data_IF_629486608157
#
_entry.id   IF_629486608157
#
_cell.length_a   1.000
_cell.length_b   1.000
_cell.length_c   1.000
_cell.angle_alpha   90.00
_cell.angle_beta   90.00
_cell.angle_gamma   90.00
#
_symmetry.space_group_name_H-M   'P 1'
#
loop_
_entity.id
_entity.type
_entity.pdbx_description
1 polymer ?
#
# COMPACT_ATOMS: atom_id res chain seq x y z
N UNK A 1 17.09 7.52 12.41
CA UNK A 1 15.63 7.22 12.83
C UNK A 1 15.24 6.14 13.55
N UNK A 2 14.23 7.22 14.47
CA UNK A 2 13.96 6.08 15.61
C UNK A 2 12.52 5.55 15.75
N UNK A 3 12.57 4.61 15.80
CA UNK A 3 11.32 4.23 15.84
C UNK A 3 10.70 3.46 17.82
N UNK A 4 9.66 4.30 17.77
CA UNK A 4 9.13 4.32 19.30
C UNK A 4 7.88 2.92 18.86
N UNK A 5 7.98 1.70 19.53
CA UNK A 5 6.70 0.84 19.46
C UNK A 5 6.05 0.36 20.94
N UNK A 6 4.79 0.46 20.80
CA UNK A 6 3.71 -0.03 22.13
C UNK A 6 3.00 -0.95 21.50
N UNK A 7 2.95 -2.07 22.25
CA UNK A 7 1.80 -3.09 21.72
C UNK A 7 0.86 -3.56 22.94
N UNK A 8 -0.01 -3.57 22.58
CA UNK A 8 -0.72 -4.26 23.89
C UNK A 8 -2.48 -5.15 23.55
N UNK A 9 -2.03 -6.39 24.37
CA UNK A 9 -3.51 -7.47 23.97
C UNK A 9 -3.99 -7.19 24.89
N UNK A 10 -5.29 -8.11 25.08
CA UNK A 10 -6.49 -8.42 25.86
C UNK A 10 -7.11 -9.32 24.93
N UNK A 11 -7.45 -10.17 26.35
CA UNK A 11 -8.78 -11.63 25.92
C UNK A 11 -9.89 -10.71 25.45
N UNK A 12 -10.59 -9.63 25.56
CA UNK A 12 -11.93 -9.28 25.18
C UNK A 12 -13.04 -9.70 26.68
N UNK A 13 -13.79 -9.63 26.47
CA UNK A 13 -15.07 -9.08 27.09
C UNK A 13 -15.66 -10.72 27.21
N UNK A 14 -15.69 -11.50 26.01
CA UNK A 14 -16.80 -12.95 25.50
C UNK A 14 -15.62 -13.55 25.62
N UNK A 15 -14.12 -13.72 24.99
CA UNK A 15 -13.49 -14.97 25.25
C UNK A 15 -13.01 -15.40 26.33
N UNK A 16 -12.97 -16.75 26.49
CA UNK A 16 -12.22 -17.54 27.59
C UNK A 16 -10.59 -17.23 27.75
N UNK A 17 -10.04 -17.13 26.55
CA UNK A 17 -8.75 -17.31 26.59
C UNK A 17 -8.15 -16.47 25.25
N UNK A 18 -7.20 -15.97 25.30
CA UNK A 18 -6.24 -15.14 24.36
C UNK A 18 -5.55 -15.64 23.47
N UNK A 19 -6.07 -15.67 22.37
CA UNK A 19 -4.96 -16.63 21.14
C UNK A 19 -4.29 -15.51 20.41
N UNK A 20 -4.85 -14.45 20.33
CA UNK A 20 -3.63 -13.45 19.91
C UNK A 20 -2.51 -13.63 20.71
N UNK A 21 -1.52 -12.76 19.99
CA UNK A 21 0.34 -12.60 19.85
C UNK A 21 0.90 -11.08 19.21
N UNK A 22 1.82 -10.79 19.64
CA UNK A 22 2.37 -10.03 19.12
C UNK A 22 3.63 -9.49 19.56
N UNK A 23 4.60 -9.49 18.81
CA UNK A 23 5.88 -9.37 19.22
C UNK A 23 6.68 -8.06 18.57
N UNK A 24 7.39 -7.73 19.69
CA UNK A 24 8.56 -6.71 19.54
C UNK A 24 9.84 -7.30 19.30
N UNK A 25 10.69 -6.50 18.48
CA UNK A 25 12.24 -6.67 18.81
C UNK A 25 13.26 -5.48 18.03
N UNK A 26 13.46 -4.51 18.94
CA UNK A 26 14.06 -3.29 18.67
C UNK A 26 15.34 -3.56 18.02
N UNK A 27 16.46 -4.58 18.22
CA UNK A 27 17.06 -4.90 17.82
C UNK A 27 16.82 -5.23 16.29
N UNK A 28 16.24 -5.95 15.70
CA UNK A 28 15.98 -6.32 14.35
C UNK A 28 15.11 -5.72 13.87
N UNK A 29 14.42 -4.40 14.50
CA UNK A 29 13.53 -3.60 13.87
C UNK A 29 12.25 -4.40 13.55
N UNK A 30 11.69 -5.56 14.17
CA UNK A 30 11.00 -6.39 13.69
C UNK A 30 9.39 -6.26 14.15
N UNK A 31 8.15 -5.95 14.03
CA UNK A 31 6.88 -5.80 14.61
C UNK A 31 6.28 -6.93 14.16
N UNK A 32 5.37 -7.70 14.69
CA UNK A 32 4.27 -8.91 14.65
C UNK A 32 3.80 -8.82 15.43
N UNK A 33 2.57 -9.17 14.88
CA UNK A 33 1.40 -9.44 15.21
C UNK A 33 0.10 -10.67 14.46
N UNK A 34 -0.40 -11.35 15.11
CA UNK A 34 -0.66 -12.82 14.77
C UNK A 34 -1.97 -13.08 15.67
N UNK A 35 -2.92 -13.37 14.97
CA UNK A 35 -4.18 -13.74 15.74
C UNK A 35 -4.54 -15.14 15.27
N UNK A 36 -4.36 -15.87 16.44
CA UNK A 36 -4.73 -17.18 16.50
C UNK A 36 -5.88 -18.01 16.76
N UNK A 37 -6.25 -18.40 15.57
CA UNK A 37 -7.22 -19.41 15.59
C UNK A 37 -7.64 -20.91 15.79
N UNK A 38 -8.48 -21.92 16.36
CA UNK A 38 -8.15 -22.90 16.91
C UNK A 38 -8.74 -23.27 17.65
N UNK A 39 -9.56 -25.02 17.45
CA UNK A 39 -10.45 -25.30 18.74
C UNK A 39 -9.19 -25.43 20.21
N UNK A 40 -9.66 -25.52 21.33
CA UNK A 40 -8.96 -25.37 22.38
C UNK A 40 -7.92 -24.59 22.31
N UNK A 41 -6.43 -24.52 23.24
CA UNK A 41 -5.33 -23.82 22.79
C UNK A 41 -4.57 -23.58 21.99
N UNK A 42 -5.00 -23.99 20.72
CA UNK A 42 -4.60 -24.35 19.32
C UNK A 42 -4.04 -22.87 18.77
N UNK A 43 -5.02 -22.18 19.09
CA UNK A 43 -4.71 -20.75 18.36
C UNK A 43 -3.93 -19.80 18.85
N UNK A 44 -3.18 -20.20 20.74
CA UNK A 44 -2.36 -19.59 21.39
C UNK A 44 -1.03 -19.80 21.01
N UNK A 45 -1.06 -21.79 19.98
CA UNK A 45 0.55 -22.02 19.67
C UNK A 45 0.43 -21.52 18.66
N UNK A 46 -0.16 -21.58 17.66
CA UNK A 46 0.39 -21.01 16.01
C UNK A 46 0.57 -19.49 16.21
N UNK A 47 0.00 -18.34 16.96
CA UNK A 47 0.54 -17.06 16.93
C UNK A 47 1.84 -16.86 17.45
N UNK A 48 1.56 -17.62 18.81
CA UNK A 48 3.20 -17.46 19.18
C UNK A 48 4.59 -17.98 18.34
N UNK A 49 4.17 -19.25 18.30
CA UNK A 49 4.88 -20.49 17.25
C UNK A 49 5.38 -19.15 15.84
N UNK A 50 4.52 -18.64 15.25
CA UNK A 50 4.71 -18.46 13.99
C UNK A 50 5.64 -16.80 14.89
N UNK A 51 5.28 -15.90 15.29
CA UNK A 51 5.74 -14.97 15.59
C UNK A 51 7.69 -15.34 16.27
N UNK A 52 7.51 -16.21 17.39
CA UNK A 52 9.07 -16.51 17.55
C UNK A 52 10.08 -17.30 16.47
N UNK A 53 9.18 -18.03 15.55
CA UNK A 53 10.30 -18.54 14.30
C UNK A 53 10.76 -17.32 13.19
N UNK A 54 9.53 -16.27 13.48
CA UNK A 54 10.08 -15.08 12.42
C UNK A 54 11.30 -14.38 13.17
N UNK A 55 11.44 -14.17 14.40
CA UNK A 55 12.71 -13.77 15.02
C UNK A 55 13.02 -14.57 14.76
N UNK A 56 13.26 -15.59 15.29
CA UNK A 56 14.72 -16.48 15.09
C UNK A 56 14.97 -16.49 13.47
N UNK A 57 14.40 -16.54 12.54
CA UNK A 57 15.08 -16.40 11.33
C UNK A 57 15.52 -15.09 10.79
N UNK A 58 15.08 -14.38 11.16
CA UNK A 58 15.76 -12.93 10.81
C UNK A 58 16.77 -12.61 11.97
N UNK A 59 17.28 -13.07 13.23
CA UNK A 59 18.40 -12.97 13.94
C UNK A 59 19.84 -12.88 12.91
N UNK A 60 19.76 -13.45 12.17
CA UNK A 60 20.85 -14.25 11.46
C UNK A 60 20.59 -13.15 10.27
N UNK A 61 19.82 -12.65 9.52
CA UNK A 61 19.61 -12.11 8.56
C UNK A 61 20.48 -10.67 7.96
N UNK A 62 21.10 -10.50 6.98
CA UNK A 62 22.36 -9.31 6.28
C UNK A 62 21.62 -8.62 5.36
N UNK A 63 20.37 -9.01 5.09
CA UNK A 63 19.94 -8.14 4.13
C UNK A 63 19.67 -6.35 4.22
N UNK A 64 20.51 -5.49 3.55
CA UNK A 64 20.55 -4.26 4.11
C UNK A 64 19.39 -3.32 3.20
N UNK A 65 18.86 -3.82 1.65
CA UNK A 65 18.09 -3.80 1.31
C UNK A 65 16.40 -4.07 1.08
N UNK A 66 15.52 -2.96 1.18
CA UNK A 66 14.04 -3.65 1.63
C UNK A 66 13.59 -4.73 1.02
N UNK A 67 13.57 -4.97 -0.25
CA UNK A 67 13.46 -6.05 -1.16
C UNK A 67 14.21 -7.66 -0.70
N UNK A 68 15.24 -7.33 -0.28
CA UNK A 68 16.13 -8.81 0.68
C UNK A 68 15.44 -8.96 1.85
N UNK A 69 14.76 -7.75 2.64
CA UNK A 69 14.06 -7.96 3.76
C UNK A 69 12.78 -8.42 3.45
N UNK A 70 12.33 -7.75 2.53
CA UNK A 70 11.03 -8.68 1.74
C UNK A 70 10.40 -10.31 2.03
N UNK A 71 11.65 -10.48 1.30
CA UNK A 71 11.78 -11.98 0.93
C UNK A 71 12.36 -12.62 2.17
N UNK A 72 13.17 -11.97 2.89
CA UNK A 72 13.55 -12.63 4.26
C UNK A 72 12.17 -13.30 5.33
N UNK A 73 11.31 -11.70 5.51
CA UNK A 73 10.29 -12.37 5.60
C UNK A 73 9.04 -13.35 5.05
N UNK A 74 9.25 -13.06 3.70
CA UNK A 74 8.32 -14.31 2.88
C UNK A 74 8.44 -15.37 3.78
N UNK A 75 9.84 -15.79 3.56
CA UNK A 75 10.64 -16.68 4.20
C UNK A 75 10.46 -17.56 5.51
N UNK A 76 10.46 -16.57 6.37
CA UNK A 76 10.05 -16.76 7.67
C UNK A 76 8.71 -17.18 7.79
N UNK A 77 8.32 -16.51 7.16
CA UNK A 77 6.56 -16.74 7.44
C UNK A 77 6.30 -18.47 7.04
N UNK A 78 6.99 -18.71 5.46
CA UNK A 78 6.31 -20.07 4.59
C UNK A 78 7.05 -21.29 5.66
N UNK A 79 8.46 -20.79 6.51
CA UNK A 79 8.90 -22.00 7.65
C UNK A 79 8.10 -21.82 8.64
N UNK A 80 7.50 -20.93 9.25
CA UNK A 80 6.40 -20.76 10.57
C UNK A 80 5.20 -21.79 9.68
N UNK A 81 4.76 -21.63 8.79
CA UNK A 81 3.42 -22.19 8.02
C UNK A 81 3.89 -23.33 8.07
N UNK A 82 5.26 -24.37 7.97
CA UNK A 82 5.70 -25.16 7.81
C UNK A 82 5.59 -25.77 8.85
N UNK A 83 6.45 -25.13 10.10
CA UNK A 83 6.25 -25.78 11.49
C UNK A 83 4.67 -25.70 12.18
N UNK A 84 3.86 -24.63 12.11
CA UNK A 84 2.80 -25.09 12.43
C UNK A 84 1.51 -26.53 11.55
N UNK A 85 1.94 -25.86 10.41
CA UNK A 85 1.28 -27.56 9.50
C UNK A 85 1.76 -28.98 10.16
N UNK A 86 3.26 -29.12 10.80
CA UNK A 86 3.32 -30.31 10.88
C UNK A 86 3.17 -30.39 12.64
N UNK A 87 2.90 -29.68 13.26
CA UNK A 87 2.48 -29.88 14.35
C UNK A 87 1.10 -30.03 14.79
N UNK A 88 0.72 -29.34 13.78
CA UNK A 88 -1.12 -29.92 13.49
C UNK A 88 -1.48 -31.37 12.77
N UNK A 89 0.14 -32.06 11.93
CA UNK A 89 -0.59 -33.31 11.78
C UNK A 89 0.13 -34.37 12.78
N UNK A 90 0.56 -33.90 13.91
CA UNK A 90 1.35 -34.84 14.55
C UNK A 90 -0.07 -34.94 15.88
N UNK A 91 -0.25 -33.80 16.23
CA UNK A 91 -1.45 -34.49 17.39
C UNK A 91 -2.84 -33.66 16.33
N UNK A 92 -4.06 -34.80 16.70
CA UNK A 92 -5.20 -34.80 15.86
C UNK A 92 -6.04 -33.54 16.64
N UNK A 93 -6.15 -32.88 18.07
CA UNK A 93 -6.31 -32.07 18.46
C UNK A 93 -6.09 -30.50 17.90
N UNK A 94 -4.71 -30.52 17.32
CA UNK A 94 -4.45 -29.38 16.78
C UNK A 94 -4.76 -29.48 14.93
N UNK A 95 -5.12 -30.11 14.65
CA UNK A 95 -5.59 -30.73 13.06
C UNK A 95 -6.30 -29.12 12.93
N UNK A 96 -5.86 -28.40 11.96
CA UNK A 96 -6.38 -27.40 11.28
C UNK A 96 -5.93 -25.86 11.95
N UNK A 97 -4.82 -25.60 13.23
CA UNK A 97 -4.59 -24.61 13.33
C UNK A 97 -4.04 -23.98 12.76
N UNK A 98 -4.08 -22.74 13.27
CA UNK A 98 -3.59 -21.51 12.25
C UNK A 98 -3.69 -20.45 12.86
N UNK A 99 -2.75 -19.36 12.04
CA UNK A 99 -2.72 -17.98 12.80
C UNK A 99 -2.75 -17.12 11.36
N UNK A 100 -3.39 -15.48 11.66
CA UNK A 100 -2.90 -14.86 10.37
C UNK A 100 -1.60 -14.37 10.72
N UNK A 101 -0.66 -13.87 10.38
CA UNK A 101 0.74 -12.81 10.50
C UNK A 101 0.43 -11.93 9.52
N UNK A 102 0.30 -10.89 10.31
CA UNK A 102 0.97 -9.52 9.69
C UNK A 102 2.24 -9.24 10.84
N UNK A 103 3.16 -9.08 9.66
CA UNK A 103 4.46 -8.35 10.21
C UNK A 103 5.39 -7.49 9.08
N UNK A 104 6.01 -6.25 10.12
CA UNK A 104 6.71 -5.74 9.77
C UNK A 104 8.46 -5.48 10.19
N UNK A 105 9.24 -5.57 9.48
CA UNK A 105 10.61 -5.40 9.45
C UNK A 105 10.91 -3.65 9.00
N UNK A 106 11.64 -2.61 10.34
CA UNK A 106 11.97 -1.35 9.61
C UNK A 106 13.37 -1.23 9.84
N UNK A 107 14.14 -0.77 9.01
CA UNK A 107 15.21 -0.55 8.63
C UNK A 107 15.42 0.30 7.72
N UNK A 108 16.69 1.51 7.98
CA UNK A 108 17.13 2.27 7.21
C UNK A 108 16.78 3.21 6.41
N UNK A 109 14.81 3.53 7.32
CA UNK A 109 14.29 4.34 6.52
C UNK A 109 13.43 3.91 5.52
N UNK A 110 13.51 2.24 5.63
CA UNK A 110 12.63 1.62 4.62
C UNK A 110 11.47 0.82 5.67
N UNK A 111 10.28 0.01 5.13
CA UNK A 111 9.69 -1.14 5.69
C UNK A 111 9.95 -2.12 4.74
N UNK A 112 9.39 -3.08 5.17
CA UNK A 112 8.85 -4.67 4.66
C UNK A 112 7.96 -5.26 5.40
N UNK A 113 6.60 -5.64 5.09
CA UNK A 113 5.80 -5.90 5.03
C UNK A 113 5.44 -7.48 4.77
N UNK A 114 5.29 -8.73 5.54
CA UNK A 114 4.65 -9.65 4.84
C UNK A 114 3.24 -9.94 5.47
N UNK A 115 2.20 -10.22 4.79
CA UNK A 115 0.59 -10.44 5.44
C UNK A 115 0.24 -11.28 4.64
N UNK A 116 -0.15 -12.30 5.99
CA UNK A 116 -1.32 -13.77 5.62
C UNK A 116 -2.77 -12.96 6.95
N UNK A 117 -3.60 -13.25 6.16
CA UNK A 117 -4.85 -13.30 7.01
C UNK A 117 -5.62 -12.23 6.49
N UNK A 118 -6.41 -11.22 7.96
CA UNK A 118 -7.39 -10.43 8.03
C UNK A 118 -6.66 -9.56 8.92
N UNK A 119 -5.80 -9.55 10.12
CA UNK A 119 -5.47 -8.76 10.70
C UNK A 119 -4.59 -7.40 9.99
N UNK A 120 -4.47 -6.31 10.62
CA UNK A 120 -4.31 -5.37 9.38
C UNK A 120 -2.96 -4.49 9.54
N UNK A 121 -2.07 -3.73 8.59
CA UNK A 121 -1.38 -2.82 8.90
C UNK A 121 -1.72 -1.57 8.29
N UNK A 122 -1.89 -0.19 8.91
CA UNK A 122 -1.94 0.79 8.50
C UNK A 122 -0.81 1.85 8.79
N UNK A 123 -0.51 2.95 7.73
CA UNK A 123 -0.12 4.09 7.95
C UNK A 123 -0.82 4.87 7.87
N UNK A 124 0.01 6.48 8.83
CA UNK A 124 -1.26 7.61 9.13
C UNK A 124 -0.11 8.77 8.65
N UNK A 125 -0.17 8.94 7.55
CA UNK A 125 0.78 9.80 6.85
C UNK A 125 -0.27 11.04 6.49
N UNK A 126 0.73 12.12 6.37
CA UNK A 126 -0.05 13.47 6.09
C UNK A 126 -1.54 14.11 6.12
N UNK A 127 -1.72 13.55 7.49
CA UNK A 127 -3.35 13.64 7.57
C UNK A 127 -4.35 12.66 7.24
N UNK A 128 -3.64 11.79 6.69
CA UNK A 128 -4.79 10.35 6.19
C UNK A 128 -4.24 9.02 6.89
N UNK A 129 -5.26 7.92 7.55
CA UNK A 129 -5.02 6.99 7.79
C UNK A 129 -5.12 5.90 6.18
N UNK A 130 -4.32 4.92 5.85
CA UNK A 130 -4.11 4.29 4.95
C UNK A 130 -3.74 2.81 5.33
N UNK A 131 -4.85 1.92 4.89
CA UNK A 131 -4.59 0.36 5.17
C UNK A 131 -3.34 0.17 4.23
N UNK A 132 -2.75 -1.22 4.33
CA UNK A 132 -1.16 -1.37 4.01
C UNK A 132 -1.69 -2.53 3.47
N UNK A 133 -2.38 -3.32 4.25
CA UNK A 133 -2.39 -5.09 3.76
C UNK A 133 -3.59 -5.05 3.46
N UNK A 134 -3.98 -6.12 2.45
CA UNK A 134 -5.15 -6.58 1.56
C UNK A 134 -5.53 -7.74 2.62
N UNK A 135 -6.40 -7.73 3.17
CA UNK A 135 -7.55 -8.69 3.88
C UNK A 135 -7.84 -10.27 2.84
N UNK A 136 -7.42 -10.92 3.48
CA UNK A 136 -7.32 -12.53 2.76
C UNK A 136 -8.85 -13.47 3.53
N UNK A 137 -10.00 -12.30 3.19
CA UNK A 137 -11.77 -12.64 3.58
C UNK A 137 -12.34 -13.03 2.11
N UNK A 138 -12.90 -14.15 2.51
CA UNK A 138 -14.05 -14.78 1.04
C UNK A 138 -14.24 -13.35 0.43
N UNK A 139 -14.92 -12.12 1.72
CA UNK A 139 -15.54 -10.98 1.00
C UNK A 139 -14.49 -9.77 -0.05
N UNK A 140 -13.18 -9.87 0.55
CA UNK A 140 -12.19 -9.26 0.19
C UNK A 140 -11.60 -9.72 -1.19
N UNK A 141 -11.38 -10.62 -1.36
CA UNK A 141 -11.56 -11.68 -2.45
C UNK A 141 -12.33 -11.32 -3.46
N UNK A 142 -13.53 -11.76 -3.47
CA UNK A 142 -14.87 -11.48 -3.88
C UNK A 142 -15.23 -10.22 -4.74
N UNK A 143 -14.77 -8.90 -4.09
CA UNK A 143 -14.77 -7.66 -4.12
C UNK A 143 -13.53 -7.49 -5.28
N UNK A 144 -12.58 -8.22 -4.49
CA UNK A 144 -11.20 -7.80 -5.68
C UNK A 144 -10.76 -8.36 -7.11
N UNK A 145 -11.99 -9.74 -7.03
CA UNK A 145 -11.78 -10.28 -8.47
C UNK A 145 -13.68 -9.86 -9.35
N UNK A 146 -14.02 -8.96 -8.57
CA UNK A 146 -15.04 -8.11 -9.33
C UNK A 146 -16.65 -8.84 -9.50
N UNK A 147 -16.63 -9.92 -8.31
CA UNK A 147 -18.18 -10.86 -8.24
C UNK A 147 -19.05 -9.97 -7.06
N UNK A 148 -18.10 -9.58 -6.42
CA UNK A 148 -19.18 -8.24 -5.48
C UNK A 148 -18.69 -7.01 -5.20
N UNK A 149 -19.66 -6.11 -5.06
CA UNK A 149 -19.10 -4.85 -4.86
C UNK A 149 -19.17 -4.83 -3.68
N UNK A 150 -18.48 -3.53 -3.15
CA UNK A 150 -18.35 -3.35 -1.71
C UNK A 150 -19.46 -3.37 -0.77
N UNK A 151 -20.88 -2.86 -1.63
CA UNK A 151 -22.15 -2.46 -0.42
C UNK A 151 -22.80 -3.79 -0.61
N UNK A 152 -22.45 -4.71 -1.65
CA UNK A 152 -23.10 -5.68 -1.75
C UNK A 152 -22.31 -6.87 -0.36
N UNK A 153 -20.92 -6.53 -0.51
CA UNK A 153 -20.32 -7.31 0.78
C UNK A 153 -21.08 -7.31 2.10
N UNK A 154 -21.65 -5.31 2.53
CA UNK A 154 -21.50 -5.37 3.66
C UNK A 154 -22.48 -5.77 4.03
N UNK A 155 -23.76 -6.69 2.78
CA UNK A 155 -24.76 -7.30 3.42
C UNK A 155 -24.92 -8.48 3.65
N UNK A 156 -23.28 -9.00 3.58
CA UNK A 156 -23.19 -10.61 3.56
C UNK A 156 -22.76 -11.67 4.83
N UNK A 157 -23.54 -12.35 5.08
CA UNK A 157 -23.08 -13.21 6.23
C UNK A 157 -22.02 -13.33 6.62
N UNK A 158 -21.11 -13.70 5.29
CA UNK A 158 -19.86 -14.63 5.30
C UNK A 158 -19.00 -13.75 5.28
N UNK A 159 -18.73 -12.35 6.39
CA UNK A 159 -17.46 -11.21 6.57
C UNK A 159 -15.90 -12.45 7.29
N UNK A 160 -16.61 -13.10 7.96
CA UNK A 160 -14.94 -13.82 8.88
C UNK A 160 -14.60 -14.95 8.57
N UNK A 161 -14.87 -15.22 6.88
CA UNK A 161 -14.20 -16.57 6.31
C UNK A 161 -12.87 -16.10 5.53
N UNK A 162 -11.88 -16.30 7.04
CA UNK A 162 -10.28 -16.32 6.21
C UNK A 162 -10.60 -17.08 4.97
N UNK A 163 -9.49 -16.60 3.77
CA UNK A 163 -9.00 -17.60 2.95
C UNK A 163 -7.87 -17.97 3.17
N UNK A 164 -7.14 -17.21 3.65
CA UNK A 164 -5.52 -17.42 4.14
C UNK A 164 -5.24 -17.62 5.23
N UNK A 165 -4.39 -18.32 5.99
CA UNK A 165 -3.87 -18.43 7.20
C UNK A 165 -2.82 -19.05 7.34
N UNK A 166 -1.66 -19.03 8.39
CA UNK A 166 -0.23 -19.51 8.43
C UNK A 166 -0.66 -20.76 9.22
N UNK A 167 -0.33 -22.26 8.76
CA UNK A 167 -0.22 -23.34 9.46
C UNK A 167 -1.37 -24.33 8.94
N UNK A 168 -2.85 -24.03 8.26
CA UNK A 168 -3.71 -25.20 8.34
C UNK A 168 -3.36 -26.02 6.47
N UNK A 169 -2.39 -25.62 5.78
CA UNK A 169 -2.10 -26.30 4.79
C UNK A 169 -0.73 -26.04 4.32
N UNK A 170 -0.50 -26.89 3.94
CA UNK A 170 1.06 -27.55 3.71
C UNK A 170 1.84 -26.58 3.14
N UNK A 171 1.13 -25.51 2.26
CA UNK A 171 2.00 -24.06 1.65
C UNK A 171 1.15 -23.19 1.86
N UNK A 172 1.76 -21.55 1.86
CA UNK A 172 1.13 -20.19 2.27
C UNK A 172 1.37 -19.66 1.16
N UNK A 173 0.62 -18.63 0.72
CA UNK A 173 0.70 -17.26 -0.41
C UNK A 173 1.17 -15.93 0.78
N UNK A 174 2.04 -15.34 0.61
CA UNK A 174 2.66 -14.48 1.28
C UNK A 174 2.50 -12.81 0.68
N UNK A 175 0.96 -12.22 1.24
CA UNK A 175 1.67 -11.12 0.36
C UNK A 175 2.17 -9.98 1.36
N UNK A 176 3.32 -9.26 -0.05
CA UNK A 176 4.62 -8.62 0.82
C UNK A 176 4.60 -6.94 0.23
N UNK A 177 5.17 -6.26 0.90
CA UNK A 177 5.00 -4.60 0.44
C UNK A 177 6.51 -3.94 1.15
N UNK A 178 6.96 -3.28 -0.02
CA UNK A 178 7.99 -2.65 0.36
C UNK A 178 7.96 -1.06 0.19
N UNK A 179 8.32 -0.02 1.44
CA UNK A 179 7.98 0.84 1.15
C UNK A 179 8.66 1.82 2.33
N UNK A 180 8.65 3.31 1.74
CA UNK A 180 9.61 4.28 2.79
C UNK A 180 8.77 4.35 4.15
N UNK A 181 9.72 4.35 4.88
CA UNK A 181 9.70 5.24 6.45
C UNK A 181 9.64 6.70 6.63
N UNK A 182 9.01 7.21 6.92
CA UNK A 182 9.51 8.79 6.95
C UNK A 182 8.94 9.23 8.66
N UNK A 183 10.06 9.98 9.27
CA UNK A 183 9.79 10.85 10.26
C UNK A 183 8.06 11.51 10.23
N UNK A 184 7.75 11.06 11.47
CA UNK A 184 6.37 11.79 11.63
C UNK A 184 5.74 10.86 11.17
N UNK A 185 5.69 9.63 10.78
CA UNK A 185 4.47 8.53 10.25
C UNK A 185 4.54 7.79 11.89
N UNK A 186 2.63 7.16 11.65
CA UNK A 186 2.76 6.44 12.80
C UNK A 186 2.06 5.19 11.56
N UNK A 187 2.24 4.12 12.35
CA UNK A 187 2.02 2.54 12.17
C UNK A 187 1.07 1.60 13.32
N UNK A 188 -0.18 1.37 12.12
CA UNK A 188 -0.95 0.16 13.43
C UNK A 188 -0.84 -1.46 12.94
N UNK A 189 -0.61 -1.80 13.50
CA UNK A 189 -0.62 -3.35 13.37
C UNK A 189 -1.62 -4.06 14.15
N UNK A 190 -2.87 -4.38 13.82
CA UNK A 190 -4.08 -4.91 14.91
C UNK A 190 -4.85 -5.89 14.28
N UNK A 191 -5.24 -6.90 15.42
CA UNK A 191 -6.31 -7.76 14.69
C UNK A 191 -7.16 -7.74 14.62
N UNK A 192 -8.51 -8.55 14.09
CA UNK A 192 -9.69 -8.07 13.76
C UNK A 192 -10.95 -7.63 14.78
N UNK A 193 -10.27 -8.09 16.34
CA UNK A 193 -11.14 -7.84 17.08
C UNK A 193 -10.58 -6.70 17.75
N UNK A 194 -9.57 -5.60 16.93
CA UNK A 194 -9.57 -4.25 17.07
C UNK A 194 -10.19 -3.55 15.67
N UNK A 195 -10.12 -4.12 14.88
CA UNK A 195 -10.39 -3.02 13.56
C UNK A 195 -11.54 -3.16 13.43
N UNK A 196 -12.58 -4.27 13.70
CA UNK A 196 -14.28 -4.49 13.13
C UNK A 196 -14.58 -3.33 14.54
N UNK A 197 -14.15 -3.10 15.07
CA UNK A 197 -14.89 -1.91 16.03
C UNK A 197 -14.92 -0.17 15.36
N UNK A 198 -13.66 0.21 14.20
CA UNK A 198 -13.33 1.47 13.92
C UNK A 198 -13.66 1.08 12.32
N UNK A 199 -15.20 2.01 12.14
CA UNK A 199 -15.47 2.03 10.46
C UNK A 199 -14.87 3.49 9.94
N UNK A 200 -14.70 4.51 11.13
CA UNK A 200 -14.14 5.56 10.90
C UNK A 200 -12.66 5.73 10.85
N UNK A 201 -11.47 5.84 9.40
CA UNK A 201 -10.79 5.75 9.56
C UNK A 201 -10.16 7.58 10.14
N UNK A 202 -11.23 8.14 10.00
CA UNK A 202 -10.58 9.44 10.49
C UNK A 202 -10.31 9.49 12.00
N UNK A 203 -11.47 8.70 12.66
CA UNK A 203 -11.26 8.50 14.45
C UNK A 203 -10.11 7.78 14.71
N UNK A 204 -9.87 6.63 13.52
CA UNK A 204 -8.41 5.75 14.16
C UNK A 204 -7.14 6.83 13.69
N UNK A 205 -7.32 7.49 12.89
CA UNK A 205 -6.50 8.85 12.72
C UNK A 205 -6.14 9.22 13.57
N UNK A 206 -7.17 10.37 14.21
CA UNK A 206 -7.28 11.38 15.13
C UNK A 206 -6.80 10.00 16.65
N UNK A 207 -6.68 9.14 17.00
CA UNK A 207 -6.23 8.52 18.07
C UNK A 207 -4.98 7.90 17.73
N UNK A 208 -4.30 7.58 17.05
CA UNK A 208 -2.86 7.56 16.56
C UNK A 208 -2.03 9.23 16.40
N UNK A 209 -2.93 9.98 16.23
CA UNK A 209 -2.23 11.26 17.19
C UNK A 209 -1.30 11.51 17.99
N UNK A 210 -1.55 10.80 19.15
CA UNK A 210 -1.03 10.48 20.71
C UNK A 210 0.15 10.10 20.68
N UNK A 211 0.70 9.84 21.78
CA UNK A 211 2.58 9.16 22.27
C UNK A 211 1.94 7.19 21.87
N UNK A 212 3.02 6.87 21.22
CA UNK A 212 2.40 5.22 20.70
C UNK A 212 1.87 4.52 22.22
N UNK A 213 2.52 4.78 23.28
CA UNK A 213 2.25 3.55 24.71
C UNK A 213 0.97 3.99 25.02
N UNK A 214 -0.14 5.19 25.42
CA UNK A 214 -1.23 5.43 25.03
C UNK A 214 -1.93 5.56 24.23
N UNK A 215 -1.88 5.25 22.98
CA UNK A 215 -2.83 4.73 22.22
C UNK A 215 -2.94 3.18 22.01
N UNK A 216 -1.96 2.76 22.31
CA UNK A 216 -2.29 1.02 22.20
C UNK A 216 -3.05 0.53 23.50
N UNK A 217 -3.27 1.27 24.38
CA UNK A 217 -3.77 1.08 25.62
C UNK A 217 -5.04 1.51 25.82
N UNK A 218 -5.26 2.97 25.16
CA UNK A 218 -6.58 3.94 24.39
C UNK A 218 -7.31 2.87 23.43
N UNK A 219 -7.09 2.53 22.40
CA UNK A 219 -7.75 1.18 20.98
C UNK A 219 -7.76 0.00 22.02
N UNK A 220 -7.44 -0.50 22.96
CA UNK A 220 -7.97 -1.99 22.90
C UNK A 220 -8.97 -1.52 23.99
N UNK A 221 -8.91 -0.27 24.60
CA UNK A 221 -9.89 0.00 25.88
C UNK A 221 -11.20 0.58 24.86
N UNK A 222 -11.50 1.19 24.16
CA UNK A 222 -12.33 1.59 23.23
C UNK A 222 -13.12 0.30 22.71
N UNK A 223 -11.72 -0.56 22.16
CA UNK A 223 -12.73 -1.87 21.19
C UNK A 223 -13.50 -3.15 22.11
N UNK A 224 -12.75 -2.67 24.35
CA UNK A 224 -13.59 -3.62 24.65
C UNK A 224 -14.55 -2.62 25.25
N UNK A 225 -14.97 -1.60 25.45
CA UNK A 225 -16.09 -0.77 25.65
C UNK A 225 -17.04 -0.60 24.49
N UNK A 226 -16.52 -1.23 23.51
CA UNK A 226 -17.25 -1.38 21.84
C UNK A 226 -18.37 -2.67 22.03
N UNK A 227 -18.05 -3.96 22.49
CA UNK A 227 -18.32 -4.97 22.72
C UNK A 227 -17.29 -5.61 23.25
N UNK A 228 -15.94 -5.95 22.36
CA UNK A 228 -15.10 -7.24 23.38
C UNK A 228 -15.65 -8.43 22.88
N UNK A 229 -15.70 -8.56 21.96
CA UNK A 229 -16.70 -9.99 21.53
C UNK A 229 -15.32 -10.94 21.20
N UNK A 230 -14.10 -10.37 20.49
CA UNK A 230 -12.96 -11.28 20.16
C UNK A 230 -11.58 -10.63 20.97
N UNK A 231 -10.22 -11.43 20.82
CA UNK A 231 -9.40 -11.04 21.42
C UNK A 231 -9.00 -9.80 20.76
N UNK A 232 -8.17 -9.07 21.55
CA UNK A 232 -7.69 -7.63 21.08
C UNK A 232 -6.63 -6.86 20.66
N UNK A 233 -5.97 -7.01 19.88
CA UNK A 233 -4.27 -6.29 19.88
C UNK A 233 -4.02 -5.29 18.77
N UNK A 234 -3.72 -4.35 19.41
CA UNK A 234 -2.83 -3.46 18.65
C UNK A 234 -1.49 -3.09 19.36
N UNK A 235 -0.82 -2.83 17.99
CA UNK A 235 0.98 -2.52 18.04
C UNK A 235 0.98 -1.25 17.69
N UNK A 236 1.21 -0.19 18.05
CA UNK A 236 1.26 1.13 17.70
C UNK A 236 3.05 1.55 17.63
N UNK A 237 3.54 1.88 16.22
CA UNK A 237 4.72 2.04 15.64
C UNK A 237 4.83 4.03 15.96
N UNK A 238 5.39 4.64 16.65
CA UNK A 238 5.72 5.69 16.05
C UNK A 238 7.43 5.96 15.60
N UNK A 239 7.48 6.91 14.45
CA UNK A 239 8.49 7.06 13.99
C UNK A 239 9.46 8.74 13.93
N UNK A 240 10.31 8.81 14.34
CA UNK A 240 11.12 9.88 15.04
C UNK A 240 12.61 9.81 14.04
N UNK A 241 12.55 11.16 13.36
CA UNK A 241 13.74 11.70 13.04
C UNK A 241 14.88 11.17 14.02
N UNK A 242 16.12 11.15 13.61
CA UNK A 242 17.33 10.94 14.08
C UNK A 242 17.58 12.58 14.63
N UNK A 243 18.42 12.79 16.16
CA UNK A 243 18.80 13.75 16.44
C UNK A 243 19.51 14.21 15.09
N UNK A 244 20.15 15.72 15.44
CA UNK A 244 21.10 16.26 14.68
C UNK A 244 22.55 15.73 15.01
N UNK A 245 23.30 15.42 13.94
CA UNK A 245 23.28 15.92 12.36
C UNK A 245 22.55 14.43 11.72
N UNK A 246 22.46 13.30 11.90
CA UNK A 246 21.67 12.12 11.68
C UNK A 246 20.77 12.10 10.99
N UNK A 247 19.95 13.03 11.27
CA UNK A 247 18.37 12.85 11.01
C UNK A 247 17.99 14.03 9.97
N UNK A 248 19.10 15.02 9.28
CA UNK A 248 18.99 15.95 8.56
C UNK A 248 18.82 15.13 6.83
N UNK A 249 19.68 13.77 6.55
CA UNK A 249 19.40 12.85 5.47
C UNK A 249 18.38 12.59 5.45
N UNK A 250 17.60 12.14 6.65
CA UNK A 250 16.16 11.33 6.62
C UNK A 250 15.13 12.45 6.33
N UNK A 251 15.46 13.81 6.94
CA UNK A 251 14.14 14.86 6.59
C UNK A 251 14.43 15.52 5.18
N UNK A 252 15.43 15.69 4.21
CA UNK A 252 15.92 15.49 2.90
C UNK A 252 14.95 14.54 2.35
N UNK A 253 15.09 13.33 2.47
CA UNK A 253 14.34 12.19 1.73
C UNK A 253 12.48 11.90 1.83
N UNK A 254 12.82 12.37 3.32
CA UNK A 254 11.01 12.86 3.57
C UNK A 254 10.67 13.29 2.56
N UNK A 255 11.28 14.56 2.93
CA UNK A 255 10.65 15.63 1.90
C UNK A 255 10.97 15.49 0.06
N UNK A 256 12.03 14.64 -0.19
CA UNK A 256 11.58 14.06 -1.64
C UNK A 256 10.72 12.83 -2.05
N UNK A 257 10.55 12.33 -1.24
CA UNK A 257 9.16 11.07 -1.21
C UNK A 257 7.91 11.79 -0.88
N UNK A 258 7.58 12.74 -0.39
CA UNK A 258 6.66 13.22 0.07
C UNK A 258 5.86 13.98 -1.23
N UNK A 259 6.89 14.98 -1.65
CA UNK A 259 7.01 15.43 -3.24
C UNK A 259 6.56 14.42 -4.23
N UNK A 260 7.66 13.32 -4.37
CA UNK A 260 7.13 12.26 -5.19
C UNK A 260 5.29 11.57 -4.99
N UNK A 261 5.42 11.43 -4.20
CA UNK A 261 4.05 10.68 -3.93
C UNK A 261 2.55 12.03 -3.94
N UNK A 262 2.84 13.27 -3.67
CA UNK A 262 2.24 14.34 -3.72
C UNK A 262 1.99 14.29 -5.51
N UNK A 263 3.36 14.44 -6.20
CA UNK A 263 3.13 14.98 -7.79
C UNK A 263 1.98 13.66 -8.34
N UNK A 264 2.74 12.30 -7.78
CA UNK A 264 1.88 10.86 -8.56
C UNK A 264 0.21 10.79 -8.28
N UNK A 265 -0.18 11.34 -7.04
CA UNK A 265 -1.58 11.73 -6.73
C UNK A 265 -2.04 12.60 -7.71
N UNK A 266 -1.65 13.17 -8.61
CA UNK A 266 -2.09 14.36 -9.02
C UNK A 266 -2.25 13.65 -10.74
N UNK A 267 -1.36 13.14 -11.02
CA UNK A 267 -1.34 12.78 -12.29
C UNK A 267 -2.72 11.56 -12.59
N UNK A 268 -3.49 11.94 -13.39
CA UNK A 268 -4.92 11.03 -13.82
C UNK A 268 -4.76 9.67 -13.89
N UNK A 269 -3.22 9.46 -14.65
CA UNK A 269 -3.08 8.06 -14.39
C UNK A 269 -3.21 6.69 -13.59
N UNK A 270 -2.29 7.25 -12.02
CA UNK A 270 -2.10 7.15 -11.03
C UNK A 270 -3.46 7.39 -9.28
N UNK A 271 -4.17 8.22 -9.92
CA UNK A 271 -5.56 8.92 -9.21
C UNK A 271 -6.33 7.60 -8.99
N UNK A 272 -6.39 6.59 -9.29
CA UNK A 272 -7.06 5.38 -8.68
C UNK A 272 -6.36 4.51 -7.76
N UNK A 273 -4.97 4.78 -7.65
CA UNK A 273 -4.07 3.98 -7.24
C UNK A 273 -4.40 4.06 -5.60
N UNK A 274 -4.11 3.27 -4.75
CA UNK A 274 -4.19 3.21 -3.32
C UNK A 274 -2.88 3.27 -2.96
N UNK A 275 -2.27 4.10 -1.32
CA UNK A 275 -1.26 3.99 -0.78
C UNK A 275 0.16 2.82 -0.67
N UNK A 276 -0.35 1.50 -1.12
CA UNK A 276 -0.17 0.48 -1.17
C UNK A 276 0.43 0.51 -2.58
N UNK A 277 -0.61 0.45 -3.71
CA UNK A 277 -0.28 1.25 -4.79
C UNK A 277 0.85 1.90 -5.32
N UNK A 278 0.31 2.95 -4.80
CA UNK A 278 1.25 3.92 -5.15
C UNK A 278 2.82 4.06 -4.67
N UNK A 279 2.84 3.15 -3.44
CA UNK A 279 4.34 2.98 -3.00
C UNK A 279 4.95 1.82 -3.85
N UNK A 280 4.04 1.12 -4.21
CA UNK A 280 5.00 0.01 -5.80
C UNK A 280 5.49 0.92 -6.82
N UNK A 281 4.65 1.77 -6.93
CA UNK A 281 4.77 2.95 -8.44
C UNK A 281 6.40 3.56 -7.98
N UNK A 282 6.28 4.03 -6.49
CA UNK A 282 7.71 5.17 -6.32
C UNK A 282 8.44 4.26 -6.49
N UNK A 283 8.89 3.07 -6.18
CA UNK A 283 9.86 2.23 -5.66
C UNK A 283 10.51 1.81 -7.19
N UNK A 284 9.59 2.18 -8.12
CA UNK A 284 9.89 1.94 -9.52
C UNK A 284 10.59 3.12 -10.20
N UNK A 285 10.28 4.59 -9.59
CA UNK A 285 10.60 5.79 -10.25
C UNK A 285 12.42 6.20 -9.98
N UNK A 286 13.13 6.68 -11.46
CA UNK A 286 14.55 7.53 -10.99
C UNK A 286 13.86 8.94 -11.36
N UNK A 287 15.15 9.31 -9.58
CA UNK A 287 14.85 10.83 -10.19
C UNK A 287 15.34 11.49 -11.32
N UNK A 288 15.25 12.62 -12.03
CA UNK A 288 15.47 13.42 -12.44
C UNK A 288 16.09 15.22 -12.05
N UNK A 289 16.62 15.19 -12.36
CA UNK A 289 17.05 16.92 -12.42
C UNK A 289 17.57 17.32 -13.86
N UNK A 290 16.79 18.45 -14.28
CA UNK A 290 16.78 19.18 -15.35
C UNK A 290 17.28 20.84 -15.50
N UNK A 291 18.20 21.08 -15.64
CA UNK A 291 18.67 22.84 -15.25
C UNK A 291 17.91 23.28 -17.06
N UNK A 292 17.97 24.67 -16.16
CA UNK A 292 17.47 25.40 -17.21
C UNK A 292 17.68 25.11 -18.91
N UNK A 293 16.44 25.33 -20.01
CA UNK A 293 17.03 24.83 -21.01
C UNK A 293 16.84 23.26 -21.44
N UNK A 294 17.94 22.63 -20.44
CA UNK A 294 17.61 21.12 -20.75
C UNK A 294 16.54 20.68 -21.39
N UNK A 295 16.47 19.84 -22.26
CA UNK A 295 15.77 18.88 -23.30
C UNK A 295 15.56 17.83 -23.00
N UNK A 296 14.64 16.85 -22.23
CA UNK A 296 14.38 15.98 -21.86
C UNK A 296 13.47 15.05 -23.24
N UNK A 297 13.04 15.35 -23.78
CA UNK A 297 12.81 14.19 -24.78
C UNK A 297 12.61 15.18 -26.14
N UNK A 298 13.42 14.60 -26.98
CA UNK A 298 13.87 15.76 -28.31
C UNK A 298 12.57 15.00 -29.28
N UNK A 299 11.66 15.50 -30.57
CA UNK A 299 11.31 15.49 -31.37
C UNK A 299 11.30 14.61 -31.93
N UNK A 300 10.32 13.15 -32.62
CA UNK A 300 11.63 12.36 -33.43
C UNK A 300 11.73 11.15 -32.96
N UNK A 301 12.34 11.56 -31.59
CA UNK A 301 13.27 10.14 -30.65
C UNK A 301 12.29 9.25 -30.45
N UNK A 302 12.34 7.93 -29.95
CA UNK A 302 11.81 7.09 -29.42
C UNK A 302 12.23 6.86 -28.22
N UNK A 303 11.59 7.26 -27.10
CA UNK A 303 11.88 7.29 -25.95
C UNK A 303 10.79 6.27 -25.05
N UNK A 304 10.94 5.54 -24.26
CA UNK A 304 10.58 4.47 -23.55
C UNK A 304 10.11 4.80 -22.21
N UNK A 305 9.61 5.71 -21.95
CA UNK A 305 9.51 6.12 -20.50
C UNK A 305 8.54 7.54 -20.33
N UNK A 306 7.69 7.11 -19.02
CA UNK A 306 6.65 8.25 -18.67
C UNK A 306 7.46 9.28 -17.62
N UNK A 307 7.20 10.55 -17.30
CA UNK A 307 7.96 11.52 -16.89
C UNK A 307 7.04 11.81 -16.25
N UNK A 308 7.12 12.82 -14.89
CA UNK A 308 6.23 13.45 -13.62
C UNK A 308 7.09 14.77 -13.57
N UNK A 309 6.10 15.68 -13.81
CA UNK A 309 7.14 16.88 -13.45
C UNK A 309 6.82 17.04 -11.80
N UNK A 310 7.53 16.78 -10.67
CA UNK A 310 7.51 17.09 -9.56
C UNK A 310 7.94 18.37 -9.31
N UNK A 311 8.50 19.39 -9.40
CA UNK A 311 8.82 20.38 -9.09
C UNK A 311 9.65 21.00 -10.25
N UNK A 312 9.06 22.72 -10.34
CA UNK A 312 9.40 23.43 -11.68
C UNK A 312 8.49 23.22 -12.69
N UNK A 313 9.05 23.73 -14.30
CA UNK A 313 7.93 23.62 -15.47
C UNK A 313 8.99 23.50 -16.47
N UNK A 314 8.11 22.87 -17.14
CA UNK A 314 8.46 22.77 -18.66
C UNK A 314 8.13 22.81 -20.06
N UNK A 315 8.54 23.50 -20.73
CA UNK A 315 7.15 23.41 -21.95
C UNK A 315 7.66 22.33 -23.25
N UNK A 316 6.54 22.58 -23.98
CA UNK A 316 6.12 21.46 -24.95
C UNK A 316 6.26 22.52 -26.31
N UNK A 317 7.20 22.15 -27.26
CA UNK A 317 7.26 22.53 -28.70
C UNK A 317 7.19 21.62 -29.53
N UNK A 318 6.64 21.91 -30.75
CA UNK A 318 6.32 20.87 -31.66
C UNK A 318 7.13 22.07 -32.91
N UNK A 319 7.61 21.70 -34.12
CA UNK A 319 8.29 22.49 -35.00
C UNK A 319 9.22 23.99 -34.45
N UNK A 320 9.68 23.89 -33.52
CA UNK A 320 10.22 25.00 -33.21
C UNK A 320 8.94 26.53 -32.39
N UNK A 321 8.05 25.92 -32.44
CA UNK A 321 6.42 26.87 -31.68
C UNK A 321 6.28 25.71 -30.28
N UNK A 322 6.34 26.87 -29.31
CA UNK A 322 5.65 26.41 -28.01
C UNK A 322 4.15 26.19 -28.12
N UNK A 323 3.70 24.90 -27.59
CA UNK A 323 2.24 24.14 -27.56
C UNK A 323 1.46 24.28 -26.46
N UNK A 324 2.52 24.04 -25.43
CA UNK A 324 1.77 23.84 -24.04
C UNK A 324 2.74 24.11 -23.54
N UNK A 325 2.53 24.69 -22.05
CA UNK A 325 3.35 24.71 -20.44
C UNK A 325 2.60 23.49 -19.82
N UNK A 326 4.04 22.90 -19.18
CA UNK A 326 3.58 21.72 -18.24
C UNK A 326 4.20 21.74 -16.95
N UNK A 327 3.35 22.65 -15.60
CA UNK A 327 3.62 23.12 -14.46
C UNK A 327 4.13 21.77 -13.37
N UNK A 328 4.38 21.90 -12.07
CA UNK A 328 4.67 20.50 -11.44
C UNK A 328 2.86 20.12 -11.20
N UNK A 329 3.07 18.76 -10.96
CA UNK A 329 2.10 17.89 -11.08
C UNK A 329 1.93 17.25 -12.52
N UNK A 330 2.09 18.30 -13.51
CA UNK A 330 2.23 17.93 -14.70
C UNK A 330 2.62 16.23 -15.55
N UNK A 331 2.47 15.55 -16.20
CA UNK A 331 3.35 14.29 -16.81
C UNK A 331 3.31 14.56 -18.16
N UNK A 332 4.51 14.12 -18.79
CA UNK A 332 4.55 13.76 -20.46
C UNK A 332 5.32 12.47 -20.77
N UNK A 333 4.48 11.93 -21.83
CA UNK A 333 5.46 10.39 -22.48
C UNK A 333 4.63 9.62 -21.65
N UNK A 334 3.31 9.32 -21.51
CA UNK A 334 2.59 8.52 -21.21
C UNK A 334 2.49 7.27 -22.38
N UNK A 335 2.84 7.78 -23.63
CA UNK A 335 2.21 7.12 -24.34
C UNK A 335 3.40 6.21 -25.01
N UNK A 336 4.39 6.26 -24.46
CA UNK A 336 5.54 5.50 -24.85
C UNK A 336 5.53 4.22 -23.80
N UNK A 337 4.72 4.20 -22.99
CA UNK A 337 4.27 2.81 -22.06
C UNK A 337 3.26 2.19 -22.91
N UNK A 338 2.59 2.31 -23.97
CA UNK A 338 2.30 1.67 -24.27
C UNK A 338 2.63 1.20 -26.08
N UNK A 339 3.44 2.49 -26.85
CA UNK A 339 3.52 2.23 -28.13
C UNK A 339 5.22 2.93 -28.29
N UNK A 340 5.89 2.61 -29.18
CA UNK A 340 7.39 2.86 -29.69
C UNK A 340 7.16 4.29 -30.72
N UNK A 341 5.93 4.68 -30.55
CA UNK A 341 5.79 5.85 -31.90
C UNK A 341 7.13 7.33 -31.29
N UNK A 342 7.75 7.59 -32.52
CA UNK A 342 8.64 8.79 -32.26
C UNK A 342 8.04 9.94 -31.81
N UNK A 343 8.39 10.43 -30.88
CA UNK A 343 8.25 11.53 -30.58
C UNK A 343 7.09 12.89 -30.71
N UNK A 344 5.94 12.99 -30.69
CA UNK A 344 5.39 14.46 -31.59
C UNK A 344 6.23 15.83 -31.11
N UNK A 345 7.00 15.94 -30.55
CA UNK A 345 6.92 17.47 -29.67
C UNK A 345 8.35 17.36 -29.06
N UNK A 346 9.07 17.97 -28.79
CA UNK A 346 10.24 18.35 -27.80
C UNK A 346 9.87 19.06 -26.54
N UNK A 347 9.87 18.14 -25.28
CA UNK A 347 9.82 19.00 -24.09
C UNK A 347 11.19 19.07 -23.31
N UNK A 348 11.17 20.58 -23.29
CA UNK A 348 12.37 21.55 -22.47
C UNK A 348 11.59 21.71 -20.95
N UNK A 349 13.06 21.89 -20.02
CA UNK A 349 12.97 22.34 -18.43
C UNK A 349 12.87 23.88 -18.97
N UNK A 350 12.01 24.82 -18.37
CA UNK A 350 12.20 26.20 -18.54
C UNK A 350 13.07 26.54 -17.25
N UNK A 351 13.21 26.41 -16.09
CA UNK A 351 14.15 26.74 -15.22
C UNK A 351 15.22 25.14 -14.80
N UNK A 352 14.84 25.14 -13.12
CA UNK A 352 15.87 24.30 -12.75
C UNK A 352 14.40 23.77 -12.52
N UNK A 353 14.07 21.84 -12.75
CA UNK A 353 13.26 21.59 -13.07
C UNK A 353 13.18 19.78 -12.37
N UNK A 354 12.43 19.13 -11.40
CA UNK A 354 12.70 17.75 -10.61
C UNK A 354 11.70 17.04 -11.09
N UNK A 355 11.82 16.03 -11.58
CA UNK A 355 11.49 15.21 -12.28
C UNK A 355 11.27 13.93 -11.71
N UNK A 356 10.43 13.29 -11.77
CA UNK A 356 10.34 11.16 -11.79
C UNK A 356 10.07 10.47 -12.91
N UNK A 357 11.01 9.88 -13.48
CA UNK A 357 10.88 9.13 -14.69
C UNK A 357 10.23 7.48 -14.59
N UNK A 358 9.36 6.96 -15.07
CA UNK A 358 8.73 5.77 -15.02
C UNK A 358 9.28 5.06 -16.62
N UNK A 359 10.47 4.47 -16.21
CA UNK A 359 10.68 3.55 -17.38
C UNK A 359 9.66 2.84 -17.89
N UNK A 360 9.48 2.15 -19.21
CA UNK A 360 8.77 1.15 -19.61
C UNK A 360 8.77 0.14 -19.23
N UNK A 361 10.52 -0.83 -19.40
CA UNK A 361 10.26 -2.38 -18.29
C UNK A 361 9.80 -2.22 -16.56
N UNK A 362 10.08 -1.03 -16.42
CA UNK A 362 9.84 -1.15 -15.23
C UNK A 362 8.05 -1.07 -14.51
N UNK A 363 7.25 -0.13 -15.55
CA UNK A 363 5.98 -0.09 -15.68
C UNK A 363 5.67 -1.30 -15.98
N UNK A 364 6.10 -2.16 -17.52
CA UNK A 364 5.78 -3.89 -17.36
C UNK A 364 5.78 -4.99 -16.43
N UNK A 365 6.57 -4.38 -15.63
CA UNK A 365 7.38 -5.35 -14.83
C UNK A 365 6.16 -5.16 -13.18
N UNK A 366 5.67 -4.05 -13.04
CA UNK A 366 4.91 -3.55 -12.21
C UNK A 366 3.65 -4.43 -12.37
N UNK A 367 2.90 -4.22 -13.76
CA UNK A 367 1.78 -4.89 -14.15
C UNK A 367 1.69 -6.21 -14.06
N UNK A 368 2.82 -7.20 -14.67
CA UNK A 368 3.34 -8.62 -14.52
C UNK A 368 2.85 -8.62 -12.83
N UNK A 369 3.67 -8.10 -12.08
CA UNK A 369 4.00 -8.39 -10.64
C UNK A 369 2.72 -8.55 -10.03
N UNK A 370 1.85 -7.26 -10.54
CA UNK A 370 0.73 -6.90 -9.53
C UNK A 370 -0.66 -7.12 -10.51
N UNK A 371 -1.68 -8.15 -10.86
CA UNK A 371 -2.37 -7.84 -11.87
C UNK A 371 -3.71 -6.57 -11.70
N UNK A 372 -4.11 -6.49 -10.19
CA UNK A 372 -4.88 -5.51 -10.17
C UNK A 372 -4.37 -3.93 -10.30
N UNK A 373 -3.20 -3.89 -9.89
CA UNK A 373 -2.58 -2.66 -10.33
C UNK A 373 -2.51 -2.38 -11.77
N UNK A 374 -2.33 -3.71 -12.63
CA UNK A 374 -2.48 -3.59 -14.12
C UNK A 374 -3.55 -2.92 -14.63
N UNK A 375 -4.67 -3.34 -13.97
CA UNK A 375 -5.95 -3.57 -14.50
C UNK A 375 -6.75 -1.85 -14.32
N UNK A 376 -6.13 -1.68 -13.04
CA UNK A 376 -6.70 0.27 -12.93
C UNK A 376 -5.70 0.75 -13.43
N UNK A 377 -4.44 0.54 -14.03
CA UNK A 377 -3.64 1.19 -15.12
C UNK A 377 -4.14 0.63 -16.68
N UNK A 378 -4.87 -0.36 -17.39
CA UNK A 378 -5.59 -0.21 -18.30
C UNK A 378 -6.84 0.21 -18.40
N UNK A 379 -7.32 0.35 -17.56
CA UNK A 379 -9.02 1.24 -17.29
C UNK A 379 -8.71 2.69 -17.58
N UNK A 380 -7.47 3.54 -16.67
CA UNK A 380 -7.30 4.77 -16.52
C UNK A 380 -6.65 5.16 -17.79
N UNK A 381 -5.67 4.37 -19.17
CA UNK A 381 -5.62 5.12 -20.18
C UNK A 381 -7.09 4.37 -20.95
N UNK A 382 -7.38 3.99 -21.04
CA UNK A 382 -8.67 3.31 -21.70
C UNK A 382 -9.66 4.62 -21.52
N UNK A 383 -10.06 5.19 -20.06
CA UNK A 383 -10.63 6.47 -20.14
C UNK A 383 -10.15 7.65 -20.81
N UNK A 384 -8.39 7.83 -20.60
CA UNK A 384 -7.72 9.05 -21.37
C UNK A 384 -7.71 9.04 -22.64
N UNK A 385 -7.87 7.60 -23.38
CA UNK A 385 -7.83 7.57 -24.79
C UNK A 385 -8.87 8.09 -25.29
N UNK A 386 -10.33 7.41 -24.53
CA UNK A 386 -11.55 7.73 -25.04
C UNK A 386 -11.86 9.55 -25.09
N UNK A 387 -11.24 10.25 -23.97
CA UNK A 387 -11.60 11.95 -23.92
C UNK A 387 -10.37 12.44 -24.94
N UNK A 388 -9.31 12.01 -25.13
CA UNK A 388 -8.48 12.60 -26.13
C UNK A 388 -9.48 11.84 -27.86
N UNK A 389 -10.05 11.02 -27.92
CA UNK A 389 -10.30 10.45 -29.09
C UNK A 389 -12.35 11.72 -29.37
N UNK A 390 -12.96 12.19 -27.84
CA UNK A 390 -13.56 12.82 -28.22
C UNK A 390 -13.30 14.01 -28.74
N UNK A 391 -12.18 14.81 -28.04
CA UNK A 391 -11.45 16.55 -28.38
C UNK A 391 -10.58 15.88 -29.68
N UNK A 392 -10.51 14.71 -30.10
CA UNK A 392 -10.45 14.61 -31.61
C UNK A 392 -11.23 15.03 -32.72
N UNK A 393 -12.43 14.62 -32.39
CA UNK A 393 -13.69 14.29 -33.47
C UNK A 393 -14.58 15.72 -33.19
N UNK A 394 -14.60 16.58 -32.14
CA UNK A 394 -15.44 17.89 -32.31
C UNK A 394 -15.18 18.75 -33.46
N UNK A 395 -16.68 18.79 -34.12
CA UNK A 395 -16.91 19.24 -35.00
C UNK A 395 -17.52 20.21 -34.79
N UNK A 396 -18.28 21.47 -35.32
CA UNK A 396 -19.25 22.88 -34.36
C UNK A 396 -20.90 21.55 -34.91
N UNK A 397 -20.62 20.89 -35.67
CA UNK A 397 -21.89 20.16 -36.04
C UNK A 397 -22.57 19.37 -34.88
N UNK A 398 -21.50 18.95 -34.17
CA UNK A 398 -21.86 18.33 -32.78
C UNK A 398 -22.47 18.01 -31.54
N UNK A 399 -22.92 19.74 -31.53
CA UNK A 399 -23.15 20.11 -30.26
C UNK A 399 -24.36 19.44 -30.17
N UNK A 400 -25.34 19.21 -30.69
CA UNK A 400 -26.76 18.77 -30.72
C UNK A 400 -26.53 17.17 -30.42
N UNK A 401 -25.81 16.45 -30.80
CA UNK A 401 -25.48 14.77 -30.34
C UNK A 401 -24.55 14.44 -29.13
N UNK A 402 -23.80 15.84 -29.09
CA UNK A 402 -23.23 15.37 -27.50
C UNK A 402 -24.04 15.96 -26.40
N UNK A 403 -24.88 16.92 -26.37
CA UNK A 403 -26.02 16.50 -25.22
C UNK A 403 -26.83 15.07 -25.14
N UNK A 404 -26.98 14.38 -26.32
CA UNK A 404 -28.07 12.80 -26.01
C UNK A 404 -26.59 11.59 -25.51
N UNK A 405 -25.42 12.31 -25.73
CA UNK A 405 -24.51 11.20 -25.22
C UNK A 405 -23.85 11.42 -23.92
N UNK A 406 -23.56 12.77 -23.32
CA UNK A 406 -23.64 13.11 -22.08
C UNK A 406 -24.37 12.74 -21.26
N UNK A 407 -25.66 12.52 -21.51
CA UNK A 407 -26.96 11.64 -20.55
C UNK A 407 -26.47 10.04 -20.45
N UNK A 408 -25.30 9.63 -20.98
CA UNK A 408 -25.07 8.28 -20.59
C UNK A 408 -24.06 8.30 -19.55
N UNK A 409 -23.32 9.36 -19.82
CA UNK A 409 -22.29 9.67 -18.39
C UNK A 409 -20.81 8.80 -19.17
N UNK A 410 -19.43 9.26 -18.30
CA UNK A 410 -18.79 8.10 -18.68
C UNK A 410 -19.17 6.88 -17.28
N UNK A 411 -18.88 5.13 -17.50
CA UNK A 411 -19.30 4.25 -16.75
C UNK A 411 -18.20 4.86 -15.48
N UNK A 412 -19.17 4.61 -14.06
CA UNK A 412 -18.08 4.86 -13.15
C UNK A 412 -16.82 3.93 -13.28
N UNK A 413 -15.90 4.64 -12.61
CA UNK A 413 -14.83 3.24 -12.52
C UNK A 413 -15.40 1.86 -11.34
N UNK A 414 -15.06 0.41 -12.24
CA UNK A 414 -15.39 -0.51 -10.88
C UNK A 414 -14.87 -0.39 -9.61
N UNK A 415 -13.33 0.08 -9.90
CA UNK A 415 -12.86 0.27 -8.55
C UNK A 415 -13.24 1.39 -7.73
N UNK A 416 -14.04 2.11 -8.07
CA UNK A 416 -14.18 3.47 -7.37
C UNK A 416 -15.50 2.99 -5.80
N UNK A 417 -14.90 3.32 -5.02
CA UNK A 417 -15.60 3.38 -3.06
C UNK A 417 -15.99 5.14 -2.63
N UNK A 418 -17.39 5.03 -3.48
CA UNK A 418 -18.23 6.22 -2.66
C UNK A 418 -18.17 7.60 -2.64
N UNK A 419 -18.61 8.33 -2.37
CA UNK A 419 -19.32 9.87 -2.69
C UNK A 419 -17.82 10.37 -1.80
N UNK A 420 -17.32 12.05 -2.64
CA UNK A 420 -16.79 13.11 -1.95
C UNK A 420 -18.04 13.72 -1.00
N UNK A 421 -17.89 13.46 0.28
CA UNK A 421 -18.76 14.59 0.99
C UNK A 421 -18.44 16.05 0.66
N UNK A 422 -19.13 16.59 0.28
CA UNK A 422 -19.21 18.13 -0.13
C UNK A 422 -17.91 18.96 -0.43
#
# INVERSE_FOLDING_TARGET
MRVIAAGKTDVGQVRGHNEDFFLTDEALGLYVVCDGMGGHAAGEVASRTTAETLRERLAGESATDANGLARALEQAVVEANRRIYALGEEDKQKRGMGTTCTALIVRGGQAAMAHVGDSRLYLARAGELHQLSSDHTFLADAIRHGILTPEQAKESEHSNIVTRAVGPQARVIVDTLVFDVLPGDRLLLCSDGLHEYFDDAAELHRLLSNGAADVAEQLVGMANGRGGHDNITALVLEVEAAPAPEGVAERERATEVTANLQALRHVHLFTELDMAELTKVCARLDSLLSPPGAVVLEQGEVSEALYVIVDGEAIVERDGAEIARLPAGSHFGDMALLNQRPRTATVRAVGECRMVRLPRDAFYALVQEDTVLGIKFLWRLAQTLSLRLDDAFQTPTQEEVERKTLAYGLFPSPFHNVPRGE
#
